data_IF_738735349360
#
_entry.id   IF_738735349360
#
_cell.length_a   1.000
_cell.length_b   1.000
_cell.length_c   1.000
_cell.angle_alpha   90.00
_cell.angle_beta   90.00
_cell.angle_gamma   90.00
#
_symmetry.space_group_name_H-M   'P 1'
#
loop_
_entity.id
_entity.type
_entity.pdbx_description
1 polymer ?
#
# COMPACT_ATOMS: atom_id res chain seq x y z
N UNK A 1 4.89 -0.93 7.23
CA UNK A 1 6.05 -0.38 7.53
C UNK A 1 5.64 0.93 6.87
N UNK A 2 6.83 1.89 7.60
CA UNK A 2 7.10 3.36 7.60
C UNK A 2 7.17 3.91 6.10
N UNK A 3 6.48 4.95 5.65
CA UNK A 3 7.17 5.74 4.33
C UNK A 3 8.00 6.85 4.94
N UNK A 4 8.68 6.89 4.37
CA UNK A 4 10.45 7.92 4.23
C UNK A 4 10.66 8.74 3.21
N UNK A 5 10.14 7.85 2.51
CA UNK A 5 11.02 8.58 0.69
C UNK A 5 9.71 9.03 0.46
N UNK A 6 10.06 10.08 0.14
CA UNK A 6 8.71 11.21 -0.49
C UNK A 6 7.99 10.93 -2.03
N UNK A 7 6.80 10.44 -2.26
CA UNK A 7 6.05 10.14 -3.13
C UNK A 7 6.09 8.81 -3.66
N UNK A 8 6.62 8.45 -2.22
CA UNK A 8 6.35 6.64 -2.48
C UNK A 8 5.25 6.20 -2.14
N UNK A 9 4.30 6.55 -1.50
CA UNK A 9 2.91 5.86 -1.09
C UNK A 9 2.46 5.10 -1.50
N UNK A 10 2.20 4.67 -3.46
CA UNK A 10 1.47 4.38 -4.64
C UNK A 10 2.17 2.90 -4.18
N UNK A 11 3.93 2.80 -3.81
CA UNK A 11 4.76 1.10 -3.38
C UNK A 11 4.13 0.81 -2.19
N UNK A 12 4.55 2.23 -1.25
CA UNK A 12 4.22 1.62 0.14
C UNK A 12 2.57 0.54 0.43
N UNK A 13 1.81 1.19 -0.44
CA UNK A 13 0.59 0.45 -0.67
C UNK A 13 0.38 -0.96 -1.19
N UNK A 14 1.19 -0.74 -2.50
CA UNK A 14 1.43 -2.31 -2.99
C UNK A 14 2.36 -3.43 -1.96
N UNK A 15 3.22 -2.84 -1.62
CA UNK A 15 3.94 -3.64 -0.42
C UNK A 15 3.44 -4.21 0.68
N UNK A 16 2.52 -3.11 1.37
CA UNK A 16 1.43 -3.33 2.76
C UNK A 16 0.81 -4.52 1.60
N UNK A 17 -0.17 -4.29 0.61
CA UNK A 17 -1.23 -5.31 0.17
C UNK A 17 -0.45 -6.96 -0.38
N UNK A 18 0.62 -6.50 -0.94
CA UNK A 18 1.29 -8.21 -1.19
C UNK A 18 2.07 -8.68 0.27
N UNK A 19 2.75 -8.15 1.02
CA UNK A 19 3.61 -8.41 2.40
C UNK A 19 2.24 -8.94 3.08
N UNK A 20 1.14 -9.01 3.26
CA UNK A 20 0.00 -9.59 4.39
C UNK A 20 -0.34 -10.30 3.49
N UNK A 21 -0.68 -10.52 1.88
CA UNK A 21 -1.27 -11.76 1.84
C UNK A 21 -0.17 -12.43 0.95
N UNK A 22 1.33 -12.55 1.62
CA UNK A 22 2.45 -13.19 0.46
C UNK A 22 2.24 -14.75 0.95
N UNK A 23 2.09 -15.43 1.75
CA UNK A 23 1.36 -16.75 2.15
C UNK A 23 0.57 -17.10 1.22
N UNK A 24 -0.88 -16.58 0.25
CA UNK A 24 -1.66 -17.24 0.03
C UNK A 24 -1.24 -16.59 -1.63
N UNK A 25 -0.20 -16.14 -2.30
CA UNK A 25 -0.19 -15.72 -3.78
C UNK A 25 1.35 -16.52 -3.83
N UNK A 26 1.07 -16.69 -5.00
CA UNK A 26 3.12 -17.23 -5.59
C UNK A 26 3.50 -16.50 -6.41
N UNK A 27 4.33 -15.85 -5.70
CA UNK A 27 5.64 -15.18 -5.85
C UNK A 27 6.37 -15.98 -6.46
N UNK A 28 6.61 -15.09 -7.83
CA UNK A 28 7.60 -15.90 -8.57
C UNK A 28 9.43 -16.27 -7.60
N UNK A 29 9.76 -17.43 -8.26
CA UNK A 29 10.80 -17.51 -7.50
C UNK A 29 12.35 -16.29 -8.00
N UNK A 30 12.93 -15.97 -6.97
CA UNK A 30 13.66 -15.28 -7.18
C UNK A 30 13.22 -13.83 -7.65
N UNK A 31 12.08 -13.67 -7.69
CA UNK A 31 11.37 -11.92 -7.76
C UNK A 31 11.92 -11.06 -6.96
N UNK A 32 11.71 -9.81 -7.10
CA UNK A 32 12.04 -8.36 -6.10
C UNK A 32 11.42 -8.99 -4.83
N UNK A 33 9.72 -9.28 -5.35
CA UNK A 33 8.75 -8.85 -3.94
C UNK A 33 8.77 -10.35 -3.02
N UNK A 34 9.49 -11.92 -3.44
CA UNK A 34 9.77 -12.72 -3.07
C UNK A 34 10.79 -12.67 -2.04
N UNK A 35 11.98 -12.23 -2.41
CA UNK A 35 13.38 -11.73 -1.89
C UNK A 35 13.36 -10.28 -0.99
N UNK A 36 11.84 -9.56 -1.05
CA UNK A 36 11.84 -8.58 -0.26
C UNK A 36 10.82 -9.07 1.18
N UNK A 37 9.97 -9.78 0.59
CA UNK A 37 9.19 -10.26 2.15
C UNK A 37 9.95 -11.36 2.67
N UNK A 38 10.88 -12.11 2.20
CA UNK A 38 11.89 -12.75 2.78
C UNK A 38 13.13 -12.46 3.69
N UNK A 39 13.83 -10.91 2.84
CA UNK A 39 14.96 -10.29 3.83
C UNK A 39 14.11 -9.63 5.16
N UNK A 40 13.15 -8.74 4.58
CA UNK A 40 12.33 -7.75 5.57
C UNK A 40 11.12 -8.87 6.54
N UNK A 41 11.19 -9.92 6.73
CA UNK A 41 10.56 -10.82 7.90
C UNK A 41 10.30 -10.27 8.95
N UNK A 42 11.46 -10.25 9.40
CA UNK A 42 12.37 -9.54 10.74
C UNK A 42 12.62 -8.27 11.07
N UNK A 43 12.22 -7.64 10.50
CA UNK A 43 12.22 -5.84 10.60
C UNK A 43 11.75 -5.55 11.15
N UNK A 44 11.74 -4.67 12.16
CA UNK A 44 10.71 -3.29 12.51
C UNK A 44 10.01 -2.52 11.37
N UNK A 45 9.24 -1.74 11.30
CA UNK A 45 8.43 -0.50 10.73
C UNK A 45 9.64 -0.14 9.62
N UNK A 46 10.33 0.70 11.17
CA UNK A 46 11.28 1.92 10.57
C UNK A 46 12.71 0.90 10.03
N UNK A 47 13.25 -0.04 10.20
CA UNK A 47 13.85 -0.40 9.39
C UNK A 47 13.42 -1.08 8.41
N UNK A 48 12.76 -1.61 7.84
CA UNK A 48 11.80 -1.84 6.70
C UNK A 48 12.05 -0.51 5.93
N UNK A 49 11.65 0.70 6.09
CA UNK A 49 11.77 1.95 5.82
C UNK A 49 13.09 2.29 5.11
N UNK A 50 13.85 2.52 6.53
CA UNK A 50 15.62 2.26 5.70
C UNK A 50 15.85 1.63 4.72
N UNK A 51 15.52 0.29 4.55
CA UNK A 51 16.05 -0.81 3.52
C UNK A 51 15.32 -0.33 2.30
N UNK A 52 14.34 0.20 2.37
CA UNK A 52 13.82 0.94 0.97
C UNK A 52 14.07 2.26 0.72
N UNK A 53 14.65 2.90 1.33
CA UNK A 53 16.05 4.11 1.35
C UNK A 53 16.83 3.68 0.39
N UNK A 54 17.33 2.72 0.29
CA UNK A 54 18.60 2.74 0.13
C UNK A 54 18.27 1.08 -1.54
N UNK A 55 16.89 1.13 -1.86
CA UNK A 55 16.86 -0.18 -2.69
C UNK A 55 16.50 0.35 -4.12
N UNK A 56 17.72 0.27 -4.85
CA UNK A 56 17.97 1.23 -6.35
C UNK A 56 17.00 0.23 -7.12
N UNK A 57 16.47 -1.16 -7.23
CA UNK A 57 15.80 -1.64 -7.80
C UNK A 57 14.33 -1.37 -8.00
N UNK A 58 13.92 -1.12 -6.36
CA UNK A 58 12.44 -1.19 -6.03
C UNK A 58 12.49 0.80 -6.54
N UNK A 59 13.50 1.88 -6.20
CA UNK A 59 13.09 2.95 -7.03
C UNK A 59 13.36 2.94 -8.82
N UNK A 60 14.00 2.10 -9.23
CA UNK A 60 13.90 2.07 -11.00
C UNK A 60 12.43 1.74 -11.30
N UNK A 61 11.96 1.00 -10.70
CA UNK A 61 10.67 -0.01 -10.87
C UNK A 61 9.72 0.75 -10.70
N UNK A 62 9.65 2.10 -9.50
CA UNK A 62 9.03 2.70 -8.93
C UNK A 62 8.72 4.02 -10.27
N UNK A 63 10.19 4.21 -10.64
CA UNK A 63 10.22 5.53 -12.01
C UNK A 63 9.46 5.05 -12.88
N UNK A 64 9.74 3.92 -13.54
CA UNK A 64 8.92 3.14 -14.56
C UNK A 64 7.80 3.62 -14.55
N UNK A 65 7.18 2.52 -13.63
CA UNK A 65 5.61 2.52 -13.56
C UNK A 65 5.25 4.05 -13.40
N UNK A 66 5.99 4.87 -12.57
CA UNK A 66 5.02 6.24 -12.76
C UNK A 66 4.75 6.90 -14.28
N UNK A 67 5.95 6.70 -15.09
CA UNK A 67 5.90 7.19 -16.38
C UNK A 67 5.32 6.44 -16.92
N UNK A 68 4.40 4.83 -16.42
CA UNK A 68 3.51 4.16 -17.74
C UNK A 68 2.11 4.26 -17.36
N UNK A 69 1.29 5.70 -16.63
CA UNK A 69 0.23 5.70 -16.86
C UNK A 69 -0.45 6.39 -18.23
N UNK A 70 -1.42 6.81 -18.08
CA UNK A 70 -2.15 7.54 -18.93
C UNK A 70 -1.88 9.25 -19.26
N UNK A 71 -1.42 10.05 -18.01
CA UNK A 71 -1.29 11.06 -17.43
C UNK A 71 0.19 11.00 -17.34
N UNK A 72 0.97 12.20 -17.73
CA UNK A 72 2.08 12.79 -17.71
C UNK A 72 2.63 12.56 -16.51
N UNK A 73 3.73 12.35 -15.80
CA UNK A 73 4.18 12.26 -14.39
C UNK A 73 4.40 13.83 -13.84
N UNK A 74 3.61 14.77 -12.43
CA UNK A 74 3.64 15.92 -12.17
C UNK A 74 5.13 15.78 -12.22
N UNK A 75 5.71 17.70 -12.22
CA UNK A 75 6.81 17.84 -11.33
C UNK A 75 7.22 17.52 -10.20
N UNK A 76 8.67 16.83 -10.00
CA UNK A 76 8.96 16.75 -8.40
C UNK A 76 9.23 17.34 -7.78
N UNK A 77 8.95 18.74 -7.71
CA UNK A 77 8.87 19.52 -7.38
C UNK A 77 7.53 19.99 -6.48
N UNK A 78 6.17 19.85 -7.34
CA UNK A 78 4.83 19.59 -7.30
C UNK A 78 4.54 19.72 -5.80
N UNK A 79 3.13 19.91 -5.29
CA UNK A 79 3.00 19.88 -4.03
C UNK A 79 1.99 18.55 -4.42
N UNK A 80 2.12 17.27 -3.67
CA UNK A 80 0.55 16.27 -4.12
C UNK A 80 -0.20 16.12 -2.95
N UNK A 81 -1.19 16.54 -3.09
CA UNK A 81 -1.98 16.40 -2.21
C UNK A 81 -2.91 14.79 -2.04
N UNK A 82 -2.59 14.21 -2.71
CA UNK A 82 -3.30 13.03 -2.67
C UNK A 82 -2.11 11.64 -2.20
N UNK A 83 -2.91 10.91 -1.70
CA UNK A 83 -2.14 9.48 -0.46
C UNK A 83 -2.76 8.39 -0.50
N UNK A 84 -1.82 7.16 -0.96
CA UNK A 84 -2.26 5.94 -0.84
C UNK A 84 -2.50 5.62 0.82
N UNK A 85 -3.30 4.56 0.59
CA UNK A 85 -3.27 3.82 2.33
C UNK A 85 -3.52 2.37 1.63
N UNK A 86 -3.42 1.50 2.38
CA UNK A 86 -4.15 -0.16 2.29
C UNK A 86 -4.73 -0.88 2.95
N UNK A 87 -6.09 -1.53 2.75
CA UNK A 87 -6.64 -2.16 3.81
C UNK A 87 -6.56 -3.73 3.61
N UNK A 88 -6.49 -4.37 4.88
CA UNK A 88 -5.85 -5.52 4.72
C UNK A 88 -6.95 -6.61 6.12
N UNK A 89 -7.21 -7.71 5.78
CA UNK A 89 -7.96 -8.48 6.61
C UNK A 89 -6.78 -9.23 7.09
N UNK A 90 -6.30 -8.82 8.99
CA UNK A 90 -5.40 -10.32 9.43
C UNK A 90 -5.84 -10.36 10.53
N UNK A 91 -6.21 -11.94 11.36
CA UNK A 91 -6.29 -12.81 12.13
C UNK A 91 -8.07 -12.29 12.72
N UNK A 92 -8.90 -11.83 11.45
CA UNK A 92 -10.04 -11.62 11.38
C UNK A 92 -10.53 -10.03 11.89
N UNK A 93 -9.76 -9.13 11.46
CA UNK A 93 -9.46 -7.83 11.73
C UNK A 93 -9.10 -6.84 10.64
N UNK A 94 -10.15 -5.79 10.30
CA UNK A 94 -9.92 -5.20 9.53
C UNK A 94 -8.89 -3.83 9.60
N UNK A 95 -7.66 -4.16 8.86
CA UNK A 95 -6.62 -2.79 9.29
C UNK A 95 -6.41 -2.01 8.14
N UNK A 96 -6.04 -0.70 8.50
CA UNK A 96 -6.23 0.11 7.65
C UNK A 96 -4.44 0.79 8.04
N UNK A 97 -3.53 0.60 6.64
CA UNK A 97 -1.85 0.67 6.40
C UNK A 97 -1.88 1.38 5.83
N UNK A 98 -1.46 2.37 6.62
CA UNK A 98 -0.68 4.05 6.05
C UNK A 98 0.74 4.51 6.99
N UNK A 99 1.84 4.30 5.68
CA UNK A 99 3.08 4.54 5.92
C UNK A 99 3.47 5.93 6.57
N UNK A 100 2.34 7.20 6.53
CA UNK A 100 2.82 8.24 7.36
C UNK A 100 2.33 8.18 8.60
N UNK A 101 1.39 7.41 9.43
CA UNK A 101 1.05 6.66 10.54
C UNK A 101 1.78 6.75 11.61
N UNK A 102 1.68 6.37 12.88
CA UNK A 102 2.71 5.65 13.66
C UNK A 102 2.20 4.13 13.99
N UNK A 103 1.43 3.78 13.44
CA UNK A 103 1.41 2.10 13.40
C UNK A 103 -0.34 1.42 12.77
N UNK A 104 -0.81 0.55 12.36
CA UNK A 104 -1.82 0.11 11.50
C UNK A 104 -3.12 0.34 12.57
N UNK A 105 -4.04 1.10 11.27
CA UNK A 105 -5.92 1.31 12.58
C UNK A 105 -6.32 0.14 12.28
N UNK A 106 -6.50 -0.14 13.40
CA UNK A 106 -8.46 -1.59 13.19
C UNK A 106 -9.40 -0.58 13.13
N UNK A 107 -9.85 -0.99 12.36
CA UNK A 107 -11.39 -0.43 12.15
C UNK A 107 -12.66 -1.51 12.63
N UNK A 108 -12.39 -2.85 12.73
CA UNK A 108 -13.23 -3.83 13.70
C UNK A 108 -13.03 -5.18 13.01
N UNK A 109 -13.66 -6.16 13.75
CA UNK A 109 -14.06 -7.31 12.85
C UNK A 109 -13.93 -7.71 11.19
N UNK A 110 -13.32 -8.64 10.49
CA UNK A 110 -13.38 -8.61 9.07
C UNK A 110 -12.98 -10.04 8.99
N UNK A 111 -13.17 -10.50 7.59
CA UNK A 111 -13.34 -12.01 6.94
C UNK A 111 -12.33 -11.78 5.45
N UNK A 112 -12.08 -12.65 4.67
CA UNK A 112 -11.46 -12.74 3.49
C UNK A 112 -12.59 -12.20 2.46
N UNK A 113 -13.79 -12.60 2.86
CA UNK A 113 -15.00 -13.14 2.35
C UNK A 113 -15.51 -11.13 2.53
N UNK A 114 -15.68 -10.75 3.56
CA UNK A 114 -16.17 -9.54 3.52
C UNK A 114 -14.87 -8.49 3.62
N UNK A 115 -13.92 -8.32 3.22
CA UNK A 115 -12.61 -7.26 3.18
C UNK A 115 -13.23 -6.34 2.52
N UNK A 116 -13.95 -6.61 0.97
CA UNK A 116 -14.21 -4.97 -0.19
C UNK A 116 -15.35 -4.39 0.83
N UNK A 117 -16.03 -5.27 1.33
CA UNK A 117 -17.33 -4.31 1.79
C UNK A 117 -17.35 -3.92 3.15
N UNK A 118 -16.15 -4.19 3.96
CA UNK A 118 -15.89 -3.57 5.13
C UNK A 118 -14.77 -2.35 4.93
N UNK A 119 -14.00 -2.85 3.82
CA UNK A 119 -13.17 -1.43 3.74
C UNK A 119 -14.02 -0.46 3.37
N UNK A 120 -15.25 -0.47 2.13
CA UNK A 120 -15.70 0.16 1.53
C UNK A 120 -16.58 1.02 2.38
N UNK A 121 -16.77 0.67 3.47
CA UNK A 121 -17.63 1.44 4.82
C UNK A 121 -16.67 2.63 5.43
N UNK A 122 -15.74 2.17 5.81
CA UNK A 122 -14.39 3.14 6.06
C UNK A 122 -13.89 4.22 5.03
N UNK A 123 -13.78 3.66 3.93
CA UNK A 123 -13.93 5.01 2.44
C UNK A 123 -15.11 5.53 2.41
N UNK A 124 -16.66 5.49 3.10
CA UNK A 124 -17.36 6.11 2.71
C UNK A 124 -16.89 7.51 3.96
N UNK A 125 -16.44 6.95 5.26
CA UNK A 125 -16.19 7.56 6.33
C UNK A 125 -15.38 8.83 5.65
N UNK A 126 -14.13 7.97 5.16
CA UNK A 126 -13.00 9.43 4.63
C UNK A 126 -13.93 10.50 3.58
N UNK A 127 -14.59 9.94 2.92
CA UNK A 127 -15.64 10.36 1.94
C UNK A 127 -16.58 11.56 2.66
N UNK A 128 -17.05 11.56 3.58
CA UNK A 128 -17.55 12.00 4.50
C UNK A 128 -17.43 13.09 5.17
N UNK A 129 -15.97 12.87 5.17
CA UNK A 129 -15.40 14.15 6.27
C UNK A 129 -14.70 15.03 5.18
N UNK A 130 -15.23 14.81 3.84
CA UNK A 130 -14.80 15.86 2.95
C UNK A 130 -16.02 15.51 1.93
N UNK A 131 -17.02 16.13 1.89
CA UNK A 131 -18.25 15.82 1.29
C UNK A 131 -18.12 16.47 -0.50
N UNK A 132 -17.17 17.64 -0.35
CA UNK A 132 -16.98 18.47 -1.90
C UNK A 132 -15.81 17.43 -2.60
N UNK A 133 -14.61 16.42 -1.76
CA UNK A 133 -14.17 16.42 -2.70
C UNK A 133 -14.46 14.99 -3.48
N UNK A 134 -13.91 15.27 -5.30
CA UNK A 134 -14.14 13.82 -5.57
C UNK A 134 -13.15 13.20 -6.17
N UNK A 135 -12.06 13.73 -5.16
CA UNK A 135 -10.75 12.79 -5.60
C UNK A 135 -9.88 11.47 -4.86
N UNK A 136 -11.18 10.66 -5.35
CA UNK A 136 -10.82 9.92 -4.51
C UNK A 136 -10.76 8.88 -5.31
N UNK A 137 -9.80 7.57 -5.25
CA UNK A 137 -9.85 6.34 -6.32
C UNK A 137 -9.43 5.52 -5.13
N UNK A 138 -10.18 4.09 -5.55
CA UNK A 138 -10.36 2.45 -4.72
C UNK A 138 -10.25 1.50 -5.95
N UNK A 139 -8.50 0.78 -5.69
CA UNK A 139 -8.43 -0.19 -6.00
C UNK A 139 -8.10 -1.43 -6.02
N UNK A 140 -8.75 -2.81 -6.10
CA UNK A 140 -8.73 -4.20 -5.22
C UNK A 140 -8.15 -5.11 -5.96
N UNK A 141 -7.07 -5.75 -4.93
CA UNK A 141 -6.46 -7.10 -5.65
C UNK A 141 -7.44 -7.90 -5.55
N UNK A 142 -7.45 -8.31 -6.84
CA UNK A 142 -8.26 -9.84 -6.57
C UNK A 142 -7.67 -10.98 -7.16
N UNK A 143 -8.32 -12.17 -6.80
CA UNK A 143 -7.89 -13.24 -7.78
C UNK A 143 -7.96 -13.12 -9.20
N UNK A 144 -7.32 -13.29 -10.27
CA UNK A 144 -8.10 -13.16 -11.61
C UNK A 144 -9.06 -14.12 -12.09
N UNK A 145 -10.30 -14.12 -12.20
CA UNK A 145 -11.31 -15.18 -12.52
C UNK A 145 -11.08 -15.83 -13.85
#
# INVERSE_FOLDING_TARGET
MKQTVGNACGTIGLLHAVGNVAAQVDLAEDSYLQRFVKKTSVMSPDEKAHFLETDTELETAHSVAACGGDTAPPDISSSVDLHFICFVCVDGGLYELDGRKKQPIYHGPSSQETLLKDSVNVVQEFMARNPESMNFNVIALAKES
#
